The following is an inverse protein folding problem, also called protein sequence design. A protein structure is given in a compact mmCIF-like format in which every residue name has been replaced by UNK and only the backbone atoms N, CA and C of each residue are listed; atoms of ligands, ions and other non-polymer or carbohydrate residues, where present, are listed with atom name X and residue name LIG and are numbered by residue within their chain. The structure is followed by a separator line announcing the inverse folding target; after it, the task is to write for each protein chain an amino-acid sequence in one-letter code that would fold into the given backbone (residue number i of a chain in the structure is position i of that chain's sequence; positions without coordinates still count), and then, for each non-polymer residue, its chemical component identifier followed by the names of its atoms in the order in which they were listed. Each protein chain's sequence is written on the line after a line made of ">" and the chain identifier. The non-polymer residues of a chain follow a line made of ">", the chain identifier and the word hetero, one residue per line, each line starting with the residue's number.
data_IF_102618451052
#
_entry.id   IF_102618451052
#
_cell.length_a   1.000
_cell.length_b   1.000
_cell.length_c   1.000
_cell.angle_alpha   90.00
_cell.angle_beta   90.00
_cell.angle_gamma   90.00
#
_symmetry.space_group_name_H-M   'P 1'
#
loop_
_entity.id
_entity.type
_entity.pdbx_description
1 polymer ?
#
# COMPACT_ATOMS: atom_id res chain seq x y z
N UNK A 1 18.99 -22.33 14.95
CA UNK A 1 18.85 -20.77 15.18
C UNK A 1 17.76 -20.86 14.54
N UNK A 2 16.61 -20.56 15.70
CA UNK A 2 15.08 -20.04 15.46
C UNK A 2 15.28 -18.57 14.54
N UNK A 3 14.66 -19.08 13.18
CA UNK A 3 14.17 -17.89 12.49
C UNK A 3 13.01 -17.61 13.59
N UNK A 4 13.36 -15.76 14.61
CA UNK A 4 11.93 -15.42 14.73
C UNK A 4 10.96 -14.47 13.90
N UNK A 5 10.87 -15.33 13.16
CA UNK A 5 9.80 -14.63 12.08
C UNK A 5 8.35 -15.83 13.01
N UNK A 6 7.53 -14.68 13.94
CA UNK A 6 6.11 -15.42 14.25
C UNK A 6 5.34 -16.05 13.07
N UNK A 7 5.06 -17.34 13.36
CA UNK A 7 4.05 -17.72 12.39
C UNK A 7 2.58 -16.94 11.98
N UNK A 8 1.95 -16.65 11.01
CA UNK A 8 1.18 -15.73 10.95
C UNK A 8 -0.52 -16.84 10.62
N UNK A 9 -1.54 -16.67 11.73
CA UNK A 9 -2.88 -16.97 11.34
C UNK A 9 -3.46 -16.51 10.40
N UNK A 10 -3.00 -17.58 9.48
CA UNK A 10 -3.87 -17.39 8.13
C UNK A 10 -5.34 -17.62 8.13
N UNK A 11 -6.18 -16.70 8.84
CA UNK A 11 -7.29 -16.31 8.59
C UNK A 11 -8.07 -15.23 7.78
N UNK A 12 -9.25 -15.43 7.38
CA UNK A 12 -9.77 -14.48 6.78
C UNK A 12 -10.14 -14.36 5.32
N UNK A 13 -10.56 -13.41 4.83
CA UNK A 13 -11.61 -13.32 3.63
C UNK A 13 -10.22 -12.88 2.51
N UNK A 14 -8.88 -12.72 2.86
CA UNK A 14 -8.19 -12.40 1.81
C UNK A 14 -6.89 -13.30 1.20
N UNK A 15 -6.82 -13.16 -0.09
CA UNK A 15 -5.50 -14.16 -0.52
C UNK A 15 -4.80 -14.33 0.49
N UNK A 16 -4.35 -15.78 0.34
CA UNK A 16 -2.92 -16.33 1.53
C UNK A 16 -1.84 -15.72 1.52
N UNK A 17 -1.67 -15.62 0.07
CA UNK A 17 -0.09 -15.22 -0.22
C UNK A 17 -0.03 -13.48 0.11
N UNK A 18 -1.27 -12.32 -0.36
CA UNK A 18 -1.60 -11.44 0.57
C UNK A 18 -1.03 -11.29 2.33
N UNK A 19 -1.97 -12.13 3.04
CA UNK A 19 -1.65 -12.31 4.63
C UNK A 19 -0.23 -12.47 4.55
N UNK A 20 0.75 -13.58 3.88
CA UNK A 20 1.59 -13.84 4.17
C UNK A 20 2.83 -12.53 3.46
N UNK A 21 2.37 -12.07 2.63
CA UNK A 21 3.34 -10.94 2.76
C UNK A 21 3.20 -9.87 3.56
N UNK A 22 2.10 -9.70 4.08
CA UNK A 22 1.82 -8.27 4.73
C UNK A 22 2.44 -8.72 6.14
N UNK A 23 2.43 -10.26 7.05
CA UNK A 23 2.83 -10.74 7.98
C UNK A 23 4.20 -10.27 7.85
N UNK A 24 5.20 -10.87 6.93
CA UNK A 24 6.54 -10.98 6.74
C UNK A 24 7.06 -9.31 6.71
N UNK A 25 6.26 -8.71 5.45
CA UNK A 25 6.72 -7.07 6.11
C UNK A 25 6.54 -6.05 6.69
N UNK A 26 5.49 -6.51 7.51
CA UNK A 26 5.48 -5.96 9.12
C UNK A 26 6.50 -6.22 9.78
N UNK A 27 6.98 -7.58 9.91
CA UNK A 27 7.93 -8.24 11.02
C UNK A 27 9.39 -8.04 10.73
N UNK A 28 9.87 -7.22 9.23
CA UNK A 28 10.65 -6.89 9.08
C UNK A 28 10.82 -5.31 9.26
N UNK A 29 9.96 -4.33 9.12
CA UNK A 29 9.67 -3.32 9.22
C UNK A 29 9.20 -3.00 11.00
N UNK A 30 8.86 -3.88 11.73
CA UNK A 30 9.08 -3.99 13.34
C UNK A 30 10.34 -4.06 13.87
N UNK A 31 11.18 -4.32 12.90
CA UNK A 31 12.41 -5.36 13.22
C UNK A 31 12.54 -6.16 14.41
N UNK A 32 11.68 -7.18 13.75
CA UNK A 32 11.15 -8.62 14.61
C UNK A 32 12.35 -9.65 13.97
N UNK A 33 12.46 -9.23 12.36
CA UNK A 33 13.95 -10.15 11.57
C UNK A 33 14.16 -9.01 11.43
N UNK A 34 15.58 -9.24 11.73
CA UNK A 34 16.83 -8.11 11.60
C UNK A 34 17.57 -8.29 10.13
N UNK A 35 17.83 -6.99 9.73
CA UNK A 35 18.17 -7.02 8.85
C UNK A 35 19.55 -8.04 8.34
N UNK A 36 19.57 -8.54 7.60
CA UNK A 36 20.57 -9.81 6.75
C UNK A 36 19.84 -10.64 7.58
N UNK A 37 18.99 -11.13 8.65
CA UNK A 37 18.48 -12.55 8.95
C UNK A 37 18.06 -13.14 7.65
N UNK A 38 18.14 -14.94 7.92
CA UNK A 38 17.80 -15.62 6.86
C UNK A 38 16.00 -15.75 7.73
N UNK A 39 15.50 -15.86 5.88
CA UNK A 39 13.59 -15.98 5.70
C UNK A 39 14.04 -17.50 5.79
N UNK A 40 12.47 -18.39 6.45
CA UNK A 40 12.65 -19.80 6.32
C UNK A 40 12.27 -20.14 4.58
N UNK A 41 12.83 -21.02 4.09
CA UNK A 41 12.74 -21.70 2.96
C UNK A 41 11.14 -21.83 2.35
N UNK A 42 10.77 -21.35 1.24
CA UNK A 42 9.67 -21.50 0.57
C UNK A 42 8.94 -23.36 1.18
N UNK A 43 9.79 -24.23 0.68
CA UNK A 43 9.03 -25.41 1.60
C UNK A 43 9.05 -25.57 2.77
N UNK A 44 10.06 -24.94 3.51
CA UNK A 44 9.16 -24.83 5.37
C UNK A 44 8.42 -23.99 5.28
N UNK A 45 7.83 -23.02 4.29
CA UNK A 45 6.84 -21.90 4.56
C UNK A 45 5.41 -22.39 4.68
N UNK A 46 5.87 -23.77 3.25
CA UNK A 46 4.97 -24.39 2.59
C UNK A 46 4.45 -25.74 3.80
N UNK A 47 5.22 -26.50 4.60
CA UNK A 47 5.57 -27.16 5.09
C UNK A 47 4.34 -26.79 6.37
N UNK A 48 4.72 -25.85 7.14
CA UNK A 48 4.57 -25.00 8.67
C UNK A 48 3.24 -24.72 8.59
N UNK A 49 2.95 -23.88 7.29
CA UNK A 49 1.85 -23.67 7.19
C UNK A 49 0.35 -24.03 6.52
N UNK A 50 0.83 -25.28 5.83
CA UNK A 50 -0.34 -25.81 5.28
C UNK A 50 -0.69 -25.02 3.88
N UNK A 51 0.38 -24.41 3.19
CA UNK A 51 -0.49 -23.77 1.70
C UNK A 51 0.66 -23.85 0.60
N UNK A 52 -0.27 -23.66 -0.28
CA UNK A 52 0.60 -23.97 -1.80
C UNK A 52 2.19 -23.56 -2.03
N UNK A 53 2.49 -24.03 -2.95
CA UNK A 53 4.19 -23.39 -3.12
C UNK A 53 4.25 -22.22 -3.95
N UNK A 54 2.94 -22.05 -5.04
CA UNK A 54 2.28 -20.87 -5.83
C UNK A 54 1.97 -19.51 -5.00
N UNK A 55 1.31 -19.96 -3.40
CA UNK A 55 1.00 -19.06 -2.64
C UNK A 55 2.10 -18.40 -1.87
N UNK A 56 3.02 -19.42 -1.50
CA UNK A 56 4.80 -18.73 -0.42
C UNK A 56 5.43 -17.87 -2.43
N UNK A 57 5.25 -18.69 -3.17
CA UNK A 57 6.51 -17.94 -4.66
C UNK A 57 5.99 -16.69 -4.76
N UNK A 58 4.24 -16.58 -4.69
CA UNK A 58 3.90 -15.23 -5.43
C UNK A 58 4.21 -14.30 -4.04
N UNK A 59 3.96 -14.48 -2.32
CA UNK A 59 4.45 -13.47 -1.63
C UNK A 59 5.66 -13.55 -1.45
N UNK A 60 6.82 -14.25 -1.91
CA UNK A 60 8.19 -13.82 -1.98
C UNK A 60 8.67 -12.92 -2.91
N UNK A 61 7.99 -12.74 -4.23
CA UNK A 61 8.19 -12.24 -5.16
C UNK A 61 7.78 -10.80 -5.27
N UNK A 62 6.92 -11.00 -4.29
CA UNK A 62 5.83 -9.23 -3.78
C UNK A 62 7.21 -8.68 -2.79
N UNK A 63 7.87 -9.33 -1.78
CA UNK A 63 8.58 -8.98 -0.72
C UNK A 63 10.17 -8.79 -1.68
N UNK A 64 10.54 -9.37 -2.63
CA UNK A 64 11.46 -9.17 -3.45
C UNK A 64 11.61 -7.51 -4.39
N UNK A 65 10.13 -8.07 -4.48
CA UNK A 65 10.28 -6.74 -5.82
C UNK A 65 10.16 -5.50 -5.08
N UNK A 66 9.32 -5.53 -3.93
CA UNK A 66 9.05 -4.13 -3.02
C UNK A 66 10.66 -4.08 -2.02
N UNK A 67 11.79 -4.86 -2.52
CA UNK A 67 13.12 -4.51 -1.77
C UNK A 67 13.05 -4.87 0.02
N UNK A 68 11.89 -5.94 0.37
CA UNK A 68 11.88 -6.24 1.60
C UNK A 68 12.89 -7.20 2.13
N UNK A 69 13.26 -8.14 0.69
CA UNK A 69 13.85 -9.64 1.13
C UNK A 69 14.67 -9.15 -0.37
N UNK A 70 15.53 -9.75 -0.24
CA UNK A 70 17.09 -10.11 -0.99
C UNK A 70 16.93 -11.79 -1.79
N UNK A 71 16.58 -12.01 -2.41
CA UNK A 71 17.05 -13.28 -3.17
C UNK A 71 18.17 -13.63 -3.18
N UNK A 72 19.21 -14.30 -3.25
CA UNK A 72 20.46 -14.94 -3.37
C UNK A 72 20.39 -16.81 -3.75
N UNK A 73 21.09 -16.87 -5.00
CA UNK A 73 21.18 -18.30 -5.17
C UNK A 73 21.64 -18.83 -4.17
N UNK A 74 21.83 -19.92 -3.96
CA UNK A 74 21.99 -21.24 -3.21
C UNK A 74 21.84 -20.72 -1.75
N UNK A 75 21.52 -19.35 -1.12
CA UNK A 75 21.41 -18.77 0.37
C UNK A 75 20.43 -18.42 0.25
N UNK A 76 19.28 -19.15 -0.24
CA UNK A 76 17.75 -18.54 -0.23
C UNK A 76 17.45 -17.08 0.11
N UNK A 77 16.94 -16.26 1.00
CA UNK A 77 15.95 -15.59 0.84
C UNK A 77 16.46 -14.46 2.68
N UNK A 78 16.91 -13.74 2.25
CA UNK A 78 17.30 -13.09 3.41
C UNK A 78 16.58 -11.46 3.33
N UNK A 79 16.30 -11.19 5.07
CA UNK A 79 15.53 -10.13 4.97
C UNK A 79 16.40 -8.50 4.85
N UNK A 80 16.17 -7.50 3.80
CA UNK A 80 16.96 -6.20 3.61
C UNK A 80 16.73 -5.67 4.94
N UNK A 81 17.85 -4.70 4.27
CA UNK A 81 17.72 -3.05 5.60
C UNK A 81 17.03 -2.24 4.87
N UNK A 82 15.74 -2.17 5.60
CA UNK A 82 15.03 -1.35 5.18
C UNK A 82 14.69 -0.24 6.12
N UNK A 83 15.51 0.71 5.63
CA UNK A 83 15.83 2.19 5.95
C UNK A 83 13.94 2.47 6.47
N UNK A 84 13.38 2.08 7.67
CA UNK A 84 12.21 3.06 7.71
C UNK A 84 12.83 4.41 7.88
N UNK A 85 12.28 5.19 6.85
CA UNK A 85 12.38 6.48 7.26
C UNK A 85 10.83 7.05 8.42
N UNK A 86 11.46 7.44 9.66
CA UNK A 86 10.53 8.08 10.13
C UNK A 86 9.29 8.82 9.06
N UNK A 87 7.68 8.12 9.63
CA UNK A 87 6.87 8.73 8.95
C UNK A 87 7.11 10.50 9.32
N UNK A 88 7.31 11.35 7.94
CA UNK A 88 6.95 12.93 8.18
C UNK A 88 5.84 13.07 9.39
N UNK A 89 5.93 13.40 10.37
CA UNK A 89 5.01 13.63 11.37
C UNK A 89 4.75 14.52 10.60
N UNK A 90 3.31 14.40 10.49
CA UNK A 90 2.20 15.74 9.44
C UNK A 90 2.91 16.98 10.85
N UNK A 91 3.51 17.77 10.52
CA UNK A 91 3.24 19.07 11.13
C UNK A 91 1.59 19.74 10.76
N UNK A 92 0.66 19.20 11.84
CA UNK A 92 -0.04 20.28 11.19
C UNK A 92 0.41 21.85 10.19
N UNK A 93 0.65 21.77 9.07
CA UNK A 93 0.56 22.82 8.72
C UNK A 93 -0.06 23.80 9.55
N UNK A 94 -0.13 25.19 9.48
CA UNK A 94 -1.22 25.82 10.28
C UNK A 94 -1.75 26.28 9.25
N UNK A 95 -3.22 26.41 9.44
CA UNK A 95 -3.95 26.37 8.57
C UNK A 95 -4.59 27.83 7.71
N UNK A 96 -3.91 27.92 6.40
CA UNK A 96 -3.80 29.21 5.90
C UNK A 96 -4.95 30.02 6.62
N UNK A 97 -4.24 30.98 6.85
CA UNK A 97 -5.04 32.07 7.44
C UNK A 97 -6.39 31.98 6.12
N UNK A 98 -7.62 31.89 6.85
CA UNK A 98 -9.02 31.69 6.23
C UNK A 98 -9.32 33.42 6.24
N UNK A 99 -8.62 33.78 5.23
CA UNK A 99 -8.86 35.20 4.44
C UNK A 99 -10.74 35.12 4.29
N UNK A 100 -11.26 35.55 4.98
CA UNK A 100 -12.74 35.88 5.05
C UNK A 100 -12.76 36.52 3.41
N UNK A 101 -13.28 36.48 2.59
CA UNK A 101 -13.68 37.15 1.59
C UNK A 101 -14.22 38.34 1.91
N UNK A 102 -12.89 39.37 1.48
CA UNK A 102 -13.72 40.55 1.67
C UNK A 102 -15.04 40.75 0.96
N UNK A 103 -16.30 41.25 1.09
CA UNK A 103 -17.81 41.71 1.30
C UNK A 103 -17.61 42.64 -0.02
N UNK A 104 -16.90 41.88 -1.37
CA UNK A 104 -16.64 42.84 -2.67
C UNK A 104 -17.76 42.22 -3.49
N UNK A 105 -19.07 42.91 -3.45
CA UNK A 105 -19.94 42.26 -4.49
C UNK A 105 -19.44 42.33 -6.14
N UNK A 106 -18.63 41.35 -6.31
CA UNK A 106 -18.17 41.19 -7.49
C UNK A 106 -19.38 41.24 -8.53
N UNK A 107 -18.93 42.35 -9.39
CA UNK A 107 -19.88 42.26 -11.19
C UNK A 107 -20.16 41.03 -11.63
N UNK A 108 -18.91 40.06 -11.52
CA UNK A 108 -18.59 38.97 -12.41
C UNK A 108 -18.03 38.42 -11.38
N UNK A 109 -18.42 36.90 -11.60
CA UNK A 109 -18.05 35.89 -10.51
C UNK A 109 -17.47 35.06 -11.65
N UNK A 110 -16.75 34.64 -11.44
CA UNK A 110 -15.70 33.64 -12.34
C UNK A 110 -15.73 31.98 -11.39
N UNK A 111 -16.13 31.29 -11.06
CA UNK A 111 -16.17 30.44 -10.98
C UNK A 111 -15.89 29.06 -11.29
N UNK A 112 -15.36 28.89 -11.41
CA UNK A 112 -14.22 27.00 -11.86
C UNK A 112 -15.53 26.54 -11.59
N UNK A 113 -16.53 26.42 -10.72
CA UNK A 113 -17.75 25.07 -10.43
C UNK A 113 -19.05 25.74 -10.77
N UNK A 114 -19.31 26.55 -11.54
CA UNK A 114 -20.47 27.74 -11.29
C UNK A 114 -20.25 27.03 -12.74
N UNK A 115 -20.90 26.56 -13.23
CA UNK A 115 -21.28 26.30 -15.11
C UNK A 115 -22.83 26.45 -14.91
N UNK A 116 -23.12 27.55 -15.96
CA UNK A 116 -24.53 27.82 -16.18
C UNK A 116 -25.05 27.26 -17.00
N UNK A 117 -25.67 25.98 -16.67
CA UNK A 117 -26.33 24.74 -17.33
C UNK A 117 -27.49 25.57 -18.05
N UNK A 118 -28.21 26.39 -17.68
CA UNK A 118 -29.29 27.02 -18.13
C UNK A 118 -29.61 27.59 -19.88
N UNK A 119 -28.31 27.32 -20.12
CA UNK A 119 -28.19 27.92 -21.76
C UNK A 119 -27.66 26.60 -22.34
N UNK A 120 -27.70 25.12 -21.58
CA UNK A 120 -27.29 24.05 -22.59
C UNK A 120 -28.85 23.63 -23.06
N UNK A 121 -28.35 23.33 -24.41
CA UNK A 121 -29.87 22.50 -25.21
C UNK A 121 -30.08 21.29 -24.78
N UNK A 122 -30.41 20.71 -23.44
CA UNK A 122 -30.47 19.33 -23.27
C UNK A 122 -31.62 18.37 -24.11
N UNK A 123 -32.29 19.43 -25.04
CA UNK A 123 -33.52 18.71 -25.00
C UNK A 123 -33.26 18.22 -26.83
N UNK A 124 -31.88 19.25 -27.25
CA UNK A 124 -31.51 18.50 -28.96
C UNK A 124 -30.54 17.29 -28.59
N UNK A 125 -29.91 17.85 -27.21
CA UNK A 125 -29.31 16.79 -26.86
C UNK A 125 -29.27 14.76 -26.85
N UNK A 126 -30.53 14.81 -25.89
CA UNK A 126 -31.54 13.58 -25.53
C UNK A 126 -32.41 13.39 -27.50
N UNK A 127 -32.06 13.81 -28.05
CA UNK A 127 -32.46 13.58 -29.45
C UNK A 127 -31.37 12.72 -30.51
N UNK A 128 -30.17 13.24 -30.22
CA UNK A 128 -29.27 13.24 -30.39
C UNK A 128 -28.65 11.57 -30.08
N UNK A 129 -28.71 11.25 -28.84
CA UNK A 129 -28.28 10.37 -27.96
C UNK A 129 -29.22 9.21 -28.27
N UNK A 130 -30.35 9.04 -29.00
CA UNK A 130 -30.97 7.47 -29.48
C UNK A 130 -30.45 7.46 -30.57
#
# INVERSE_FOLDING_TARGET
>A
MRSGLPLPSLTGDQPLYQQLYRHISAAIQSGQVAPGERLPSKRQLCATLGVSMSTVETAYAMLVSEGYVISRPRSGYTAARVVTLPAPQARPLPAPPREEPPARVWRYQFSTGAVDTSLFPFSSWARISK
#
